data_IF_114810832378
#
_entry.id   IF_114810832378
#
_cell.length_a   1.000
_cell.length_b   1.000
_cell.length_c   1.000
_cell.angle_alpha   90.00
_cell.angle_beta   90.00
_cell.angle_gamma   90.00
#
_symmetry.space_group_name_H-M   'P 1'
#
loop_
_entity.id
_entity.type
_entity.pdbx_description
1 polymer ?
#
# COMPACT_ATOMS: atom_id res chain seq x y z
N UNK A 1 -7.66 73.88 -12.51
CA UNK A 1 -6.68 73.28 -11.58
C UNK A 1 -6.57 73.09 -10.15
N UNK A 2 -7.40 73.20 -9.25
CA UNK A 2 -7.44 72.69 -8.08
C UNK A 2 -6.40 72.55 -7.33
N UNK A 3 -5.15 72.76 -6.30
CA UNK A 3 -3.63 71.69 -6.25
C UNK A 3 -4.35 70.81 -4.63
N UNK A 4 -4.23 69.55 -5.35
CA UNK A 4 -4.44 68.42 -4.01
C UNK A 4 -4.05 68.70 -2.96
N UNK A 5 -2.79 69.39 -2.66
CA UNK A 5 -1.79 70.03 -1.20
C UNK A 5 -2.63 70.39 -0.03
N UNK A 6 -3.93 70.45 -0.60
CA UNK A 6 -4.14 71.26 1.35
C UNK A 6 -5.55 70.51 2.09
N UNK A 7 -5.88 69.07 1.54
CA UNK A 7 -6.45 68.03 1.73
C UNK A 7 -5.40 66.92 2.46
N UNK A 8 -4.48 67.03 2.41
CA UNK A 8 -3.00 65.76 3.17
C UNK A 8 -2.90 66.71 4.37
N UNK A 9 -2.83 67.79 4.42
CA UNK A 9 -2.33 68.68 4.99
C UNK A 9 -3.08 68.99 6.91
N UNK A 10 -4.21 68.78 6.44
CA UNK A 10 -5.38 68.87 7.41
C UNK A 10 -5.97 67.55 8.49
N UNK A 11 -5.08 66.41 7.79
CA UNK A 11 -4.65 65.05 8.53
C UNK A 11 -4.03 64.72 9.47
N UNK A 12 -2.63 65.61 9.26
CA UNK A 12 -1.35 65.19 10.03
C UNK A 12 -1.56 66.45 11.06
N UNK A 13 -2.24 67.08 11.57
CA UNK A 13 -2.12 68.16 12.53
C UNK A 13 -2.71 67.49 13.90
N UNK A 14 -3.56 66.41 14.08
CA UNK A 14 -3.82 65.45 15.22
C UNK A 14 -2.84 64.68 15.32
N UNK A 15 -2.11 63.84 14.60
CA UNK A 15 -1.46 62.53 14.35
C UNK A 15 -0.38 62.63 15.13
N UNK A 16 -0.04 62.22 16.34
CA UNK A 16 1.39 62.34 17.13
C UNK A 16 2.63 61.81 16.44
N UNK A 17 3.54 62.44 15.86
CA UNK A 17 5.16 61.78 15.40
C UNK A 17 5.37 60.44 15.65
N UNK A 18 5.29 59.65 16.71
CA UNK A 18 5.01 57.98 16.64
C UNK A 18 4.44 57.58 15.85
N UNK A 19 3.07 57.64 15.51
CA UNK A 19 2.26 57.04 14.36
C UNK A 19 2.46 56.93 13.16
N UNK A 20 3.45 57.98 13.09
CA UNK A 20 3.71 58.57 11.26
C UNK A 20 5.38 57.69 11.65
N UNK A 21 5.73 57.47 12.13
CA UNK A 21 6.82 56.33 12.21
C UNK A 21 6.60 54.86 13.13
N UNK A 22 5.63 54.63 13.60
CA UNK A 22 5.79 53.30 14.06
C UNK A 22 4.90 52.27 13.52
N UNK A 23 3.77 53.17 12.59
CA UNK A 23 2.74 52.03 11.89
C UNK A 23 3.47 51.87 9.97
N UNK A 24 3.88 52.81 9.38
CA UNK A 24 4.84 52.04 8.64
C UNK A 24 5.83 50.71 8.83
N UNK A 25 6.63 50.84 10.04
CA UNK A 25 7.66 49.82 10.10
C UNK A 25 7.12 48.48 10.33
N UNK A 26 5.37 48.86 11.79
CA UNK A 26 4.21 47.53 11.58
C UNK A 26 3.94 47.14 11.20
N UNK A 27 3.56 47.93 9.48
CA UNK A 27 2.79 47.24 8.38
C UNK A 27 3.70 46.57 7.69
N UNK A 28 5.16 46.82 7.56
CA UNK A 28 5.79 45.93 6.45
C UNK A 28 6.53 45.14 7.20
N UNK A 29 6.86 44.92 8.79
CA UNK A 29 6.74 43.76 9.21
C UNK A 29 5.90 42.77 9.06
N UNK A 30 4.49 43.12 9.57
CA UNK A 30 3.90 42.40 9.32
C UNK A 30 3.19 41.90 8.13
N UNK A 31 3.41 42.62 6.75
CA UNK A 31 3.23 42.15 5.51
C UNK A 31 4.51 40.97 5.00
N UNK A 32 5.85 41.39 5.00
CA UNK A 32 6.79 40.55 5.37
C UNK A 32 6.43 39.23 6.01
N UNK A 33 6.19 39.04 7.43
CA UNK A 33 5.88 37.95 8.26
C UNK A 33 4.41 37.03 7.29
N UNK A 34 3.44 38.04 7.07
CA UNK A 34 2.07 37.04 6.47
C UNK A 34 2.70 36.78 5.16
N UNK A 35 3.47 37.34 4.54
CA UNK A 35 4.38 36.55 3.08
C UNK A 35 4.90 35.47 3.15
N UNK A 36 6.08 35.79 4.10
CA UNK A 36 6.88 34.65 4.52
C UNK A 36 6.33 33.30 4.75
N UNK A 37 4.87 33.49 5.96
CA UNK A 37 4.07 32.60 6.44
C UNK A 37 3.43 32.13 5.25
N UNK A 38 2.97 32.51 4.11
CA UNK A 38 2.22 32.39 3.34
C UNK A 38 3.21 31.16 2.16
N UNK A 39 4.22 31.94 1.29
CA UNK A 39 5.23 31.35 0.37
C UNK A 39 5.92 29.94 0.94
N UNK A 40 6.01 30.12 2.79
CA UNK A 40 6.57 28.51 3.81
C UNK A 40 5.02 27.44 3.38
N UNK A 41 4.07 27.65 3.80
CA UNK A 41 2.64 26.65 3.53
C UNK A 41 2.57 26.32 1.85
N UNK A 42 3.10 27.65 1.33
CA UNK A 42 2.80 27.00 -0.16
C UNK A 42 3.76 26.05 -0.70
N UNK A 43 4.93 26.34 -0.06
CA UNK A 43 6.17 25.53 -0.69
C UNK A 43 6.41 24.33 0.07
N UNK A 44 5.78 24.26 1.51
CA UNK A 44 5.64 23.21 1.92
C UNK A 44 4.08 21.77 1.54
N UNK A 45 3.39 22.78 1.02
CA UNK A 45 2.55 21.48 0.07
C UNK A 45 3.51 20.87 -1.39
N UNK A 46 4.16 21.78 -1.69
CA UNK A 46 4.42 21.77 -3.15
C UNK A 46 5.62 20.37 -2.76
N UNK A 47 6.04 20.71 -2.07
CA UNK A 47 7.81 19.63 -1.34
C UNK A 47 6.62 18.21 -1.31
N UNK A 48 5.56 18.43 -0.85
CA UNK A 48 5.13 17.48 0.08
C UNK A 48 4.35 16.75 -1.23
N UNK A 49 3.40 17.19 -2.41
CA UNK A 49 3.15 17.05 -3.09
C UNK A 49 4.34 15.87 -4.17
N UNK A 50 4.88 16.59 -4.16
CA UNK A 50 6.18 15.88 -5.04
C UNK A 50 6.80 14.50 -4.22
N UNK A 51 7.39 14.88 -2.47
CA UNK A 51 7.61 13.39 -2.48
C UNK A 51 6.69 12.17 -1.84
N UNK A 52 4.94 12.53 -1.69
CA UNK A 52 4.36 12.10 -1.98
C UNK A 52 3.77 11.27 -3.06
N UNK A 53 3.94 12.05 -4.25
CA UNK A 53 3.98 11.65 -5.56
C UNK A 53 4.79 10.42 -6.16
N UNK A 54 6.35 10.47 -5.76
CA UNK A 54 7.58 9.76 -5.79
C UNK A 54 7.50 8.71 -5.28
N UNK A 55 7.32 8.80 -3.81
CA UNK A 55 6.57 7.56 -2.95
C UNK A 55 5.79 6.69 -3.19
N UNK A 56 4.59 7.32 -4.03
CA UNK A 56 3.62 6.12 -4.23
C UNK A 56 3.72 5.36 -5.81
N UNK A 57 4.69 6.74 -6.51
CA UNK A 57 5.40 6.02 -7.55
C UNK A 57 6.15 4.46 -7.18
N UNK A 58 7.29 4.90 -6.50
CA UNK A 58 8.15 3.62 -5.96
C UNK A 58 7.70 2.25 -5.45
N UNK A 59 6.70 2.70 -4.24
CA UNK A 59 5.74 1.78 -4.19
C UNK A 59 4.71 1.11 -5.20
N UNK A 60 4.39 1.77 -6.00
CA UNK A 60 3.43 0.51 -7.37
C UNK A 60 4.40 -0.11 -7.36
N UNK A 61 5.47 0.59 -8.05
CA UNK A 61 6.61 0.17 -9.16
C UNK A 61 7.08 -1.26 -8.38
N UNK A 62 7.79 -0.76 -6.89
CA UNK A 62 8.43 -2.22 -6.32
C UNK A 62 6.73 -3.54 -6.17
N UNK A 63 6.05 -3.18 -5.96
CA UNK A 63 4.65 -3.66 -6.32
C UNK A 63 4.38 -4.80 -7.38
N UNK A 64 4.38 -3.88 -7.99
CA UNK A 64 4.71 -4.66 -9.98
C UNK A 64 6.29 -5.05 -9.69
N UNK A 65 7.01 -5.05 -9.72
CA UNK A 65 7.79 -5.86 -10.00
C UNK A 65 8.09 -7.12 -8.93
N UNK A 66 7.77 -6.95 -7.50
CA UNK A 66 6.85 -8.29 -6.99
C UNK A 66 6.13 -9.46 -7.74
N UNK A 67 5.46 -8.64 -7.86
CA UNK A 67 4.00 -9.47 -8.54
C UNK A 67 4.56 -10.39 -10.00
N UNK A 68 5.14 -9.26 -10.99
CA UNK A 68 5.58 -10.15 -11.94
C UNK A 68 6.62 -10.98 -11.52
N UNK A 69 7.46 -11.18 -10.64
CA UNK A 69 8.77 -12.11 -10.70
C UNK A 69 7.66 -13.34 -9.75
N UNK A 70 6.22 -12.73 -8.78
CA UNK A 70 5.59 -13.94 -7.99
C UNK A 70 4.76 -14.27 -9.19
N UNK A 71 3.89 -13.68 -9.81
CA UNK A 71 3.26 -14.76 -10.99
C UNK A 71 4.25 -15.06 -11.90
N UNK A 72 5.18 -15.10 -12.18
CA UNK A 72 6.08 -15.75 -13.18
C UNK A 72 6.49 -17.09 -12.65
N UNK A 73 6.81 -17.41 -11.57
CA UNK A 73 7.45 -18.75 -11.04
C UNK A 73 6.95 -19.50 -11.57
N UNK A 74 5.61 -19.82 -10.93
CA UNK A 74 4.48 -20.75 -11.17
C UNK A 74 4.56 -21.41 -12.64
N UNK A 75 4.73 -20.79 -13.74
CA UNK A 75 4.88 -20.86 -15.03
C UNK A 75 5.50 -21.70 -15.59
N UNK A 76 7.35 -21.38 -14.75
CA UNK A 76 8.51 -22.01 -14.81
C UNK A 76 8.27 -23.34 -14.40
N UNK A 77 7.76 -23.24 -13.36
CA UNK A 77 7.45 -24.35 -12.35
C UNK A 77 6.56 -25.66 -13.34
N UNK A 78 5.84 -25.44 -13.81
CA UNK A 78 4.70 -25.72 -14.58
C UNK A 78 4.94 -26.39 -15.71
N UNK A 79 5.68 -25.15 -16.31
CA UNK A 79 6.58 -26.17 -17.79
C UNK A 79 8.06 -27.03 -17.58
N UNK A 80 8.34 -26.84 -16.41
CA UNK A 80 9.97 -27.97 -16.19
C UNK A 80 9.14 -29.51 -15.96
N UNK A 81 7.96 -29.12 -14.72
CA UNK A 81 7.57 -30.37 -14.88
C UNK A 81 6.50 -30.53 -16.39
N UNK A 82 6.18 -30.47 -16.82
CA UNK A 82 5.57 -30.87 -18.51
C UNK A 82 6.74 -31.38 -19.12
N UNK A 83 7.52 -30.43 -19.64
CA UNK A 83 8.71 -30.67 -20.20
C UNK A 83 9.46 -32.24 -19.82
N UNK A 84 9.87 -32.43 -18.18
CA UNK A 84 9.94 -33.61 -17.85
C UNK A 84 8.90 -34.58 -17.94
N UNK A 85 8.11 -34.45 -17.99
CA UNK A 85 6.77 -35.60 -18.47
C UNK A 85 6.89 -35.92 -19.62
N UNK A 86 7.50 -35.29 -20.71
CA UNK A 86 7.52 -35.43 -22.27
C UNK A 86 8.51 -36.07 -22.40
N UNK A 87 9.96 -35.72 -21.46
CA UNK A 87 11.04 -36.34 -22.02
C UNK A 87 10.66 -37.82 -20.90
N UNK A 88 10.04 -38.16 -20.22
CA UNK A 88 9.43 -39.86 -19.81
C UNK A 88 10.64 -39.88 -18.02
N UNK A 89 10.72 -38.70 -18.06
CA UNK A 89 11.63 -38.26 -16.65
C UNK A 89 10.35 -38.55 -15.64
N UNK A 90 9.11 -37.92 -15.77
CA UNK A 90 8.20 -38.01 -14.79
C UNK A 90 7.04 -38.95 -15.23
N UNK A 91 6.76 -39.85 -15.10
CA UNK A 91 5.76 -41.04 -15.18
C UNK A 91 4.37 -40.46 -14.04
N UNK A 92 3.29 -40.08 -14.66
CA UNK A 92 2.34 -39.50 -14.00
C UNK A 92 0.91 -41.07 -13.09
N UNK A 93 2.07 -42.17 -13.62
CA UNK A 93 1.37 -43.52 -12.77
C UNK A 93 2.00 -43.66 -11.57
N UNK A 94 3.57 -42.95 -11.68
CA UNK A 94 4.42 -43.13 -10.42
C UNK A 94 4.35 -42.14 -8.92
N UNK A 95 3.59 -43.01 -8.31
CA UNK A 95 3.41 -41.53 -7.04
C UNK A 95 4.46 -41.48 -6.42
N UNK A 96 5.47 -42.40 -6.42
CA UNK A 96 6.78 -42.24 -5.28
C UNK A 96 7.58 -41.41 -6.04
N UNK A 97 7.66 -41.47 -7.59
CA UNK A 97 8.74 -40.35 -7.96
C UNK A 97 8.19 -39.04 -8.43
N UNK A 98 6.94 -39.18 -8.54
CA UNK A 98 6.21 -37.77 -8.59
C UNK A 98 6.29 -37.06 -7.08
N UNK A 99 5.84 -37.66 -6.22
CA UNK A 99 6.48 -37.30 -4.78
C UNK A 99 7.73 -36.54 -4.43
N UNK A 100 8.90 -37.72 -4.92
CA UNK A 100 10.51 -36.91 -4.66
C UNK A 100 10.86 -35.81 -5.48
N UNK A 101 9.76 -36.13 -6.47
CA UNK A 101 10.15 -34.74 -7.90
C UNK A 101 9.86 -33.23 -7.18
N UNK A 102 8.55 -33.28 -6.96
CA UNK A 102 7.78 -32.66 -6.47
C UNK A 102 8.19 -31.65 -4.66
N UNK A 103 9.03 -32.81 -4.01
CA UNK A 103 9.45 -32.17 -2.89
C UNK A 103 11.01 -31.77 -2.95
N UNK A 104 11.74 -31.58 -3.73
CA UNK A 104 13.03 -31.35 -4.00
C UNK A 104 12.51 -30.19 -5.01
N UNK A 105 11.53 -29.83 -5.26
CA UNK A 105 11.62 -28.65 -6.81
C UNK A 105 10.69 -27.64 -5.53
N UNK A 106 9.79 -28.09 -4.14
CA UNK A 106 9.14 -27.03 -3.57
C UNK A 106 10.10 -26.91 -2.67
N UNK A 107 11.13 -27.38 -2.33
CA UNK A 107 12.01 -26.94 -1.64
C UNK A 107 13.37 -25.44 -2.47
N UNK A 108 13.02 -25.78 -3.30
CA UNK A 108 14.12 -25.16 -4.64
C UNK A 108 13.60 -24.03 -4.41
N UNK A 109 11.71 -23.87 -4.87
CA UNK A 109 11.01 -22.52 -4.77
C UNK A 109 10.20 -22.30 -3.25
N UNK A 110 11.03 -21.87 -2.64
CA UNK A 110 10.61 -21.13 -1.14
C UNK A 110 9.45 -20.56 -0.88
N UNK A 111 9.19 -19.52 -2.10
CA UNK A 111 8.07 -18.90 -2.21
C UNK A 111 6.94 -19.43 -2.31
N UNK A 112 7.09 -20.57 -3.18
CA UNK A 112 5.65 -21.31 -3.93
C UNK A 112 5.05 -22.40 -2.37
N UNK A 113 4.09 -22.39 -2.44
CA UNK A 113 2.65 -22.43 -1.48
C UNK A 113 2.55 -24.28 -1.51
N UNK A 114 2.03 -24.77 -2.66
CA UNK A 114 2.25 -26.00 -3.48
C UNK A 114 2.68 -26.27 -5.38
N UNK A 115 2.94 -27.15 -4.55
CA UNK A 115 3.04 -27.96 -6.26
C UNK A 115 2.64 -29.73 -6.75
N UNK A 116 1.59 -29.70 -7.73
CA UNK A 116 0.65 -30.72 -7.57
C UNK A 116 0.91 -30.97 -9.24
N UNK A 117 0.43 -32.75 -9.09
CA UNK A 117 -0.41 -32.67 -10.52
C UNK A 117 -1.48 -33.73 -10.34
N UNK A 118 -2.12 -33.79 -11.57
CA UNK A 118 -3.00 -35.04 -11.54
C UNK A 118 -3.31 -35.82 -13.03
N UNK A 119 -3.23 -37.02 -13.18
CA UNK A 119 -3.77 -37.60 -14.17
C UNK A 119 -4.58 -37.51 -14.94
N UNK A 120 -5.49 -38.09 -16.27
CA UNK A 120 -6.20 -38.22 -16.64
C UNK A 120 -6.47 -39.67 -16.14
N UNK A 121 -5.99 -40.34 -15.81
CA UNK A 121 -6.24 -41.78 -14.49
C UNK A 121 -7.07 -41.32 -13.52
N UNK A 122 -6.58 -39.99 -12.82
CA UNK A 122 -7.03 -40.06 -11.72
C UNK A 122 -6.02 -40.38 -10.25
N UNK A 123 -4.70 -40.77 -10.99
CA UNK A 123 -3.80 -40.49 -10.19
C UNK A 123 -3.54 -38.81 -9.59
N UNK A 124 -2.77 -38.42 -8.29
CA UNK A 124 -2.30 -37.43 -7.86
C UNK A 124 -1.72 -37.34 -6.99
N UNK A 125 -0.51 -36.55 -6.59
CA UNK A 125 0.44 -36.01 -5.80
C UNK A 125 -0.05 -34.91 -5.93
N UNK A 126 0.33 -34.17 -4.43
CA UNK A 126 1.05 -32.58 -3.83
C UNK A 126 1.55 -32.85 -3.12
N UNK A 127 3.10 -31.63 -3.17
CA UNK A 127 3.72 -31.29 -1.59
C UNK A 127 3.08 -29.78 -1.62
N UNK A 128 2.70 -29.73 -0.66
CA UNK A 128 2.47 -28.34 0.33
C UNK A 128 3.29 -27.91 1.34
N UNK A 129 3.82 -26.73 1.69
CA UNK A 129 4.44 -25.65 2.55
C UNK A 129 3.23 -25.52 3.29
N UNK A 130 2.60 -26.12 4.51
CA UNK A 130 2.02 -24.88 5.92
C UNK A 130 3.06 -24.21 6.12
N UNK A 131 2.04 -23.49 7.07
CA UNK A 131 2.23 -22.10 7.93
C UNK A 131 3.91 -22.05 8.88
N UNK A 132 3.93 -22.79 9.33
CA UNK A 132 4.70 -23.30 10.31
C UNK A 132 6.11 -23.51 9.36
N UNK A 133 6.44 -23.51 8.32
CA UNK A 133 7.10 -24.00 7.26
C UNK A 133 7.29 -25.25 6.69
N UNK A 134 6.97 -26.53 7.79
CA UNK A 134 6.77 -27.86 7.83
C UNK A 134 5.76 -27.80 6.21
N UNK A 135 6.81 -29.09 5.82
CA UNK A 135 5.99 -29.73 4.18
C UNK A 135 4.84 -30.99 4.83
N UNK A 136 3.88 -31.30 3.61
CA UNK A 136 3.13 -32.18 3.68
C UNK A 136 3.07 -32.55 2.29
N UNK A 137 2.75 -33.82 2.19
CA UNK A 137 1.93 -34.62 1.32
C UNK A 137 0.48 -35.05 1.31
N UNK A 138 0.00 -35.45 -0.21
CA UNK A 138 -1.41 -35.52 -0.26
C UNK A 138 -0.79 -36.58 -1.93
N UNK A 139 -1.65 -37.50 -1.33
CA UNK A 139 -1.75 -38.62 -2.62
C UNK A 139 -3.36 -39.00 -2.41
N UNK A 140 -3.47 -39.51 -3.93
CA UNK A 140 -4.89 -39.64 -4.07
C UNK A 140 -4.96 -40.61 -5.48
N UNK A 141 -5.88 -41.68 -5.43
CA UNK A 141 -5.98 -42.62 -6.99
C UNK A 141 -5.89 -44.19 -6.58
N UNK A 142 -5.76 -44.86 -7.54
CA UNK A 142 -6.40 -46.10 -7.52
C UNK A 142 -5.69 -46.89 -5.88
N UNK A 143 -4.40 -46.44 -6.01
CA UNK A 143 -3.48 -46.92 -4.89
C UNK A 143 -4.38 -46.40 -3.50
N UNK A 144 -5.08 -45.78 -3.47
CA UNK A 144 -5.65 -45.11 -1.99
C UNK A 144 -7.19 -45.27 -2.18
N UNK A 145 -7.45 -46.27 -2.93
CA UNK A 145 -8.90 -46.76 -3.35
C UNK A 145 -9.91 -45.38 -3.36
N UNK A 146 -9.53 -44.43 -4.20
CA UNK A 146 -9.98 -43.02 -4.25
C UNK A 146 -10.27 -42.08 -3.25
N UNK A 147 -9.42 -42.40 -1.88
CA UNK A 147 -9.34 -41.68 -0.56
C UNK A 147 -7.97 -40.17 -0.95
N UNK A 148 -8.31 -38.70 -0.83
CA UNK A 148 -7.31 -38.22 -0.77
C UNK A 148 -6.33 -38.36 0.94
N UNK A 149 -5.14 -38.80 0.74
CA UNK A 149 -4.79 -39.49 2.32
C UNK A 149 -3.72 -37.88 2.31
N UNK A 150 -3.55 -37.56 2.83
CA UNK A 150 -2.17 -36.06 3.95
C UNK A 150 -1.74 -36.67 4.86
N UNK A 151 0.09 -36.85 4.32
CA UNK A 151 0.97 -37.01 5.84
C UNK A 151 1.88 -35.61 5.72
N UNK A 152 2.01 -35.77 6.83
CA UNK A 152 2.93 -35.09 7.57
C UNK A 152 4.39 -36.06 7.05
N UNK A 153 5.53 -34.98 6.69
CA UNK A 153 6.52 -35.73 6.68
C UNK A 153 7.89 -34.98 7.05
N UNK A 154 8.97 -35.40 7.29
CA UNK A 154 10.25 -35.12 8.20
C UNK A 154 11.19 -34.19 6.43
N UNK A 155 11.96 -33.64 7.07
CA UNK A 155 13.32 -33.50 6.62
C UNK A 155 13.90 -33.89 5.27
N UNK A 156 13.54 -35.46 5.61
CA UNK A 156 13.79 -36.35 4.99
C UNK A 156 13.17 -37.38 3.92
N UNK A 157 11.85 -36.47 3.50
CA UNK A 157 10.73 -37.16 3.37
C UNK A 157 10.35 -38.36 3.42
N UNK A 158 10.18 -38.57 4.76
CA UNK A 158 9.66 -39.99 5.51
C UNK A 158 8.52 -39.27 5.63
N UNK A 159 7.12 -40.37 5.54
CA UNK A 159 5.79 -40.23 6.34
C UNK A 159 6.12 -40.35 7.09
N UNK A 160 5.93 -39.23 8.41
CA UNK A 160 5.58 -39.67 9.93
C UNK A 160 4.52 -39.72 10.43
N UNK A 161 3.15 -39.42 9.82
CA UNK A 161 1.90 -39.53 10.46
C UNK A 161 0.72 -39.23 9.06
N UNK A 162 -0.11 -40.23 9.11
CA UNK A 162 -0.68 -39.83 8.18
C UNK A 162 -2.01 -38.52 9.27
N UNK A 163 -2.38 -37.99 8.50
CA UNK A 163 -2.97 -36.36 9.12
C UNK A 163 -4.77 -36.80 8.55
N UNK A 164 -4.77 -37.37 7.54
CA UNK A 164 -5.97 -37.52 7.06
C UNK A 164 -5.92 -38.18 6.17
N UNK A 165 -7.24 -38.95 5.82
CA UNK A 165 -7.97 -39.60 4.68
C UNK A 165 -9.22 -39.32 4.87
N UNK A 166 -9.98 -38.80 3.26
CA UNK A 166 -11.05 -38.28 3.25
C UNK A 166 -11.37 -39.48 1.76
N UNK A 167 -12.66 -40.02 1.37
CA UNK A 167 -13.05 -40.68 0.85
C UNK A 167 -13.50 -40.04 -0.67
N UNK A 168 -13.84 -40.44 -1.66
CA UNK A 168 -14.41 -39.68 -2.99
C UNK A 168 -13.57 -38.78 -3.23
N UNK A 169 -12.41 -38.22 -3.90
CA UNK A 169 -11.65 -37.37 -3.66
C UNK A 169 -11.38 -37.45 -5.54
N UNK A 170 -11.48 -36.84 -6.04
CA UNK A 170 -10.98 -36.76 -8.09
C UNK A 170 -10.63 -35.75 -8.41
N UNK A 171 -9.35 -35.39 -8.51
CA UNK A 171 -8.54 -34.23 -9.16
C UNK A 171 -9.17 -33.80 -10.33
N UNK A 172 -9.61 -34.79 -11.22
CA UNK A 172 -10.31 -33.80 -12.28
C UNK A 172 -11.47 -33.25 -12.16
N UNK A 173 -12.02 -33.31 -11.14
CA UNK A 173 -13.55 -32.71 -10.93
C UNK A 173 -12.88 -31.10 -10.15
N UNK A 174 -11.91 -30.97 -9.79
CA UNK A 174 -11.84 -29.80 -9.04
C UNK A 174 -11.27 -28.46 -10.42
N UNK A 175 -11.68 -27.43 -9.76
CA UNK A 175 -11.32 -26.21 -11.01
C UNK A 175 -9.80 -26.07 -11.65
N UNK A 176 -8.93 -26.35 -10.70
CA UNK A 176 -7.50 -26.33 -11.64
C UNK A 176 -7.27 -27.11 -12.02
N UNK A 177 -7.76 -28.11 -12.68
CA UNK A 177 -7.98 -29.47 -13.37
C UNK A 177 -8.70 -28.98 -14.83
N UNK A 178 -10.31 -28.83 -14.43
CA UNK A 178 -11.20 -28.69 -15.25
C UNK A 178 -11.06 -27.45 -16.08
N UNK A 179 -10.51 -26.34 -15.68
CA UNK A 179 -10.41 -24.76 -15.99
C UNK A 179 -9.19 -25.35 -17.15
N UNK A 180 -7.78 -25.16 -16.68
CA UNK A 180 -6.73 -25.95 -17.20
C UNK A 180 -6.93 -26.33 -18.30
N UNK A 181 -7.48 -27.81 -18.30
CA UNK A 181 -8.31 -28.45 -19.60
C UNK A 181 -9.19 -27.66 -20.42
N UNK A 182 -10.58 -27.32 -20.14
CA UNK A 182 -10.94 -26.09 -20.65
C UNK A 182 -10.00 -24.92 -21.73
N UNK A 183 -8.95 -24.51 -20.90
CA UNK A 183 -8.06 -23.59 -21.47
C UNK A 183 -7.28 -24.03 -22.33
N UNK A 184 -7.06 -25.03 -22.61
CA UNK A 184 -5.96 -25.70 -23.34
C UNK A 184 -4.80 -25.29 -23.18
N UNK A 185 -3.96 -24.08 -22.19
CA UNK A 185 -3.03 -23.89 -22.61
C UNK A 185 -2.54 -23.17 -21.11
N UNK A 186 -1.87 -22.78 -20.35
CA UNK A 186 -1.28 -22.01 -19.47
C UNK A 186 -2.26 -21.13 -18.63
N UNK A 187 -2.69 -21.17 -17.61
CA UNK A 187 -3.86 -20.48 -17.35
C UNK A 187 -4.17 -20.04 -15.64
N UNK A 188 -3.92 -18.66 -15.16
CA UNK A 188 -5.09 -18.85 -14.00
C UNK A 188 -6.16 -19.04 -13.89
N UNK A 189 -6.28 -20.27 -12.44
CA UNK A 189 -7.61 -20.52 -12.29
C UNK A 189 -8.10 -18.82 -11.30
N UNK A 190 -9.23 -19.19 -10.76
CA UNK A 190 -10.05 -18.36 -9.85
C UNK A 190 -9.21 -18.74 -8.83
N UNK A 191 -9.19 -17.15 -7.81
CA UNK A 191 -8.89 -17.74 -6.53
C UNK A 191 -9.32 -19.10 -5.42
N UNK A 192 -9.47 -19.54 -5.40
CA UNK A 192 -10.36 -20.68 -4.66
C UNK A 192 -9.30 -21.22 -3.37
N UNK A 193 -10.57 -21.61 -2.38
CA UNK A 193 -10.20 -22.47 -1.08
C UNK A 193 -9.49 -23.89 -1.46
N UNK A 194 -8.25 -23.50 -0.77
CA UNK A 194 -7.66 -25.32 -0.61
C UNK A 194 -8.49 -26.26 -0.16
N UNK A 195 -8.54 -27.67 -0.48
CA UNK A 195 -9.07 -28.72 0.22
C UNK A 195 -8.90 -29.00 1.80
N UNK A 196 -7.65 -28.96 2.44
CA UNK A 196 -7.13 -29.33 3.56
C UNK A 196 -7.18 -28.07 4.52
N UNK A 197 -7.17 -26.82 3.75
CA UNK A 197 -6.94 -25.94 4.99
C UNK A 197 -7.93 -24.62 4.51
N UNK A 198 -8.62 -23.42 5.42
CA UNK A 198 -9.57 -22.37 5.12
C UNK A 198 -8.58 -21.36 4.85
N UNK A 199 -8.37 -21.74 3.91
CA UNK A 199 -6.99 -20.44 2.61
C UNK A 199 -7.40 -20.58 1.25
N UNK A 200 -7.40 -19.09 0.74
CA UNK A 200 -7.69 -19.19 -0.56
C UNK A 200 -5.90 -18.88 -1.14
N UNK A 201 -5.88 -19.86 -2.38
CA UNK A 201 -4.79 -19.53 -3.27
C UNK A 201 -4.86 -19.20 -4.72
N UNK A 202 -4.20 -18.49 -5.62
CA UNK A 202 -3.80 -17.67 -6.82
C UNK A 202 -3.44 -19.50 -7.36
N UNK A 203 -4.10 -20.35 -8.31
CA UNK A 203 -3.22 -21.26 -8.91
C UNK A 203 -2.87 -20.86 -10.15
N UNK A 204 -1.80 -21.44 -10.83
CA UNK A 204 -1.32 -21.64 -12.19
C UNK A 204 -1.69 -22.79 -12.42
N UNK A 205 -2.27 -23.44 -13.59
CA UNK A 205 -2.32 -24.66 -14.10
C UNK A 205 -1.98 -24.53 -15.60
N UNK A 206 -1.43 -25.76 -15.91
CA UNK A 206 -1.04 -25.95 -17.34
C UNK A 206 -1.21 -27.54 -17.51
N UNK A 207 -2.22 -27.82 -18.14
CA UNK A 207 -2.48 -29.14 -19.07
C UNK A 207 -1.38 -29.69 -20.18
N UNK A 208 -1.32 -31.14 -19.88
CA UNK A 208 0.08 -31.80 -20.51
C UNK A 208 -0.46 -32.93 -21.12
N UNK A 209 -0.37 -32.56 -22.38
CA UNK A 209 -0.74 -33.57 -23.62
C UNK A 209 0.75 -34.40 -24.14
N UNK A 210 0.56 -35.64 -24.99
CA UNK A 210 1.14 -36.26 -25.51
C UNK A 210 1.48 -35.62 -27.23
N UNK A 211 1.99 -35.73 -27.63
CA UNK A 211 2.55 -36.08 -29.01
C UNK A 211 1.70 -35.85 -30.18
N UNK A 212 0.33 -36.90 -29.49
CA UNK A 212 -1.02 -37.11 -30.60
C UNK A 212 -2.16 -36.13 -29.93
N UNK A 213 -1.79 -35.24 -29.21
CA UNK A 213 -2.65 -34.21 -28.43
C UNK A 213 -3.56 -34.79 -27.56
N UNK A 214 -3.42 -36.15 -27.11
CA UNK A 214 -3.91 -36.95 -26.24
C UNK A 214 -3.52 -36.08 -24.67
N UNK A 215 -4.12 -35.82 -24.13
CA UNK A 215 -4.57 -35.24 -22.47
C UNK A 215 -3.72 -36.25 -21.37
N UNK A 216 -2.36 -35.93 -20.78
CA UNK A 216 -1.77 -36.76 -19.98
C UNK A 216 -2.25 -36.50 -18.58
N UNK A 217 -2.36 -35.21 -18.31
CA UNK A 217 -2.82 -34.70 -16.83
C UNK A 217 -2.51 -32.99 -16.50
N UNK A 218 -2.50 -32.31 -15.87
CA UNK A 218 -2.25 -31.28 -15.57
C UNK A 218 -1.68 -31.31 -14.08
N UNK A 219 -0.82 -30.47 -14.64
CA UNK A 219 0.21 -29.66 -13.30
C UNK A 219 0.03 -28.21 -12.94
N UNK A 220 -0.05 -28.47 -11.58
CA UNK A 220 -0.28 -26.67 -11.17
C UNK A 220 0.50 -26.42 -9.84
N UNK A 221 0.29 -25.14 -9.88
CA UNK A 221 1.00 -24.64 -8.46
C UNK A 221 0.13 -23.39 -8.17
N UNK A 222 0.23 -23.63 -6.92
CA UNK A 222 -0.35 -22.52 -5.95
C UNK A 222 0.57 -21.73 -4.93
N UNK A 223 0.04 -20.76 -5.15
CA UNK A 223 0.28 -19.54 -3.85
C UNK A 223 -0.59 -19.09 -3.24
N UNK A 224 -0.36 -18.77 -1.84
CA UNK A 224 -1.15 -18.12 -0.64
C UNK A 224 -1.11 -16.29 -1.05
N UNK A 225 -2.55 -16.27 -0.80
CA UNK A 225 -2.84 -14.74 -0.93
C UNK A 225 -2.54 -14.09 0.15
N UNK A 226 -2.05 -14.99 1.48
CA UNK A 226 -1.47 -14.64 2.67
C UNK A 226 0.06 -13.45 2.48
N UNK A 227 0.76 -14.35 1.75
CA UNK A 227 2.44 -14.16 1.07
C UNK A 227 2.10 -12.86 0.46
N UNK A 228 1.28 -12.80 -0.10
CA UNK A 228 1.32 -11.07 -0.87
C UNK A 228 0.63 -10.07 0.19
N UNK A 229 -0.09 -10.31 1.09
CA UNK A 229 -0.77 -9.59 2.37
C UNK A 229 0.62 -9.57 2.92
N UNK A 230 1.65 -10.44 3.69
CA UNK A 230 2.98 -10.36 4.12
C UNK A 230 4.27 -9.51 3.92
N UNK A 231 4.16 -9.09 2.17
CA UNK A 231 5.11 -8.38 1.37
C UNK A 231 4.26 -7.36 1.17
N UNK A 232 3.30 -6.77 0.93
CA UNK A 232 2.71 -5.46 0.88
C UNK A 232 2.56 -4.87 2.83
N UNK A 233 2.69 -5.54 3.49
CA UNK A 233 2.97 -5.11 5.31
C UNK A 233 4.56 -4.48 5.47
N UNK A 234 5.28 -5.21 4.91
CA UNK A 234 6.80 -5.25 4.41
C UNK A 234 7.25 -3.96 4.07
N UNK A 235 6.33 -2.97 3.08
CA UNK A 235 6.36 -2.05 2.80
C UNK A 235 6.41 -0.66 3.57
N UNK A 236 7.04 -0.12 3.62
CA UNK A 236 7.13 1.47 4.22
C UNK A 236 6.68 2.17 3.59
N UNK A 237 5.23 2.57 4.19
CA UNK A 237 4.60 3.87 3.56
C UNK A 237 3.82 4.97 3.92
N UNK A 238 4.76 6.12 3.92
CA UNK A 238 4.38 6.84 5.39
C UNK A 238 4.16 6.52 6.52
N UNK A 239 3.57 7.02 7.26
CA UNK A 239 3.38 6.58 8.67
C UNK A 239 2.35 5.20 8.74
N UNK A 240 1.35 6.22 8.64
CA UNK A 240 -0.33 5.38 8.16
C UNK A 240 -1.07 5.43 6.86
N UNK A 241 0.21 5.56 5.65
CA UNK A 241 0.02 4.76 4.51
C UNK A 241 -0.68 2.99 4.42
N UNK A 242 -1.22 2.85 3.26
CA UNK A 242 -1.45 1.67 3.03
C UNK A 242 -1.41 1.39 1.68
N UNK A 243 -1.46 0.31 1.68
CA UNK A 243 -1.60 -0.56 -0.10
C UNK A 243 -2.27 -1.70 -0.25
N UNK A 244 -2.75 -2.02 -0.99
CA UNK A 244 -4.37 -3.42 -1.22
C UNK A 244 -4.10 -3.52 -2.62
N UNK A 245 -4.55 -4.61 -3.15
CA UNK A 245 -4.52 -5.53 -4.43
C UNK A 245 -5.97 -5.79 -4.05
N UNK A 246 -6.86 -5.16 -5.14
CA UNK A 246 -8.18 -6.33 -5.64
C UNK A 246 -8.24 -6.91 -6.76
N UNK A 247 -9.23 -7.43 -6.97
CA UNK A 247 -9.46 -7.94 -8.39
C UNK A 247 -10.43 -6.70 -8.77
N UNK A 248 -10.61 -6.57 -10.45
CA UNK A 248 -10.98 -5.52 -10.61
C UNK A 248 -12.35 -5.69 -11.24
N UNK A 249 -12.99 -7.03 -11.15
CA UNK A 249 -14.31 -7.39 -12.10
C UNK A 249 -15.09 -7.47 -10.60
N UNK A 250 -14.39 -7.80 -9.63
CA UNK A 250 -15.53 -8.29 -8.38
C UNK A 250 -15.56 -7.24 -6.94
N UNK A 251 -14.24 -6.36 -7.17
CA UNK A 251 -13.84 -5.35 -6.10
C UNK A 251 -13.57 -6.50 -4.33
N UNK A 252 -12.82 -7.60 -4.90
CA UNK A 252 -12.86 -8.40 -3.60
C UNK A 252 -11.08 -8.48 -3.42
N UNK A 253 -10.44 -8.36 -2.82
CA UNK A 253 -9.38 -8.49 -2.06
C UNK A 253 -8.45 -9.61 -2.04
N UNK A 254 -7.22 -9.34 -2.67
CA UNK A 254 -6.32 -10.11 -3.34
C UNK A 254 -5.34 -10.51 -2.23
N UNK A 255 -4.83 -8.82 -1.61
CA UNK A 255 -3.88 -9.21 -0.61
C UNK A 255 -4.05 -7.54 0.15
N UNK A 256 -3.41 -6.93 1.45
CA UNK A 256 -3.77 -5.77 1.90
C UNK A 256 -2.77 -5.79 2.99
N UNK A 257 -2.25 -4.52 3.16
CA UNK A 257 -1.11 -4.06 4.16
C UNK A 257 -2.08 -4.13 5.56
N UNK A 258 -3.46 -2.99 5.61
CA UNK A 258 -4.11 -2.86 6.39
C UNK A 258 -4.82 -3.88 7.56
N UNK A 259 -5.22 -5.58 6.68
CA UNK A 259 -5.40 -6.16 7.47
C UNK A 259 -5.07 -7.30 7.42
N UNK A 260 -5.01 -8.59 8.26
CA UNK A 260 -4.31 -9.87 8.59
C UNK A 260 -4.01 -11.04 7.22
N UNK A 261 -5.44 -10.85 6.92
CA UNK A 261 -5.76 -11.51 5.67
C UNK A 261 -7.11 -11.45 4.74
N UNK A 262 -6.99 -11.01 3.28
CA UNK A 262 -7.88 -11.23 2.76
C UNK A 262 -9.18 -11.77 2.62
N UNK A 263 -9.40 -12.19 3.93
CA UNK A 263 -10.89 -13.49 3.76
C UNK A 263 -10.92 -13.34 5.68
N UNK A 264 -12.41 -13.54 5.83
CA UNK A 264 -12.47 -14.15 7.17
C UNK A 264 -13.22 -15.46 7.05
N UNK A 265 -13.29 -16.39 8.31
CA UNK A 265 -13.63 -17.26 8.78
C UNK A 265 -15.19 -17.10 9.16
N UNK A 266 -15.61 -17.56 8.24
CA UNK A 266 -17.76 -17.43 8.82
C UNK A 266 -17.72 -18.81 10.21
N UNK A 267 -17.44 -19.66 10.02
CA UNK A 267 -17.31 -20.55 11.13
C UNK A 267 -16.25 -20.98 11.89
N UNK A 268 -15.66 -19.51 12.73
CA UNK A 268 -14.28 -20.22 13.43
C UNK A 268 -13.95 -20.90 14.37
N UNK A 269 -15.22 -21.24 15.07
CA UNK A 269 -15.36 -22.41 15.69
C UNK A 269 -15.44 -24.03 15.76
N UNK A 270 -15.20 -23.83 14.26
CA UNK A 270 -15.47 -25.34 13.63
C UNK A 270 -13.97 -25.59 13.80
N UNK A 271 -13.80 -27.04 13.24
CA UNK A 271 -12.01 -27.59 13.17
C UNK A 271 -11.71 -27.22 11.70
N UNK A 272 -10.26 -26.61 11.84
CA UNK A 272 -9.68 -25.92 10.86
C UNK A 272 -10.26 -26.11 9.23
N UNK A 273 -10.06 -27.24 8.86
CA UNK A 273 -11.07 -28.19 7.83
C UNK A 273 -12.14 -27.95 7.50
N UNK A 274 -12.74 -28.06 8.20
CA UNK A 274 -14.22 -27.52 7.65
C UNK A 274 -14.43 -26.38 7.65
N UNK A 275 -13.83 -25.02 8.09
CA UNK A 275 -13.87 -23.69 8.41
C UNK A 275 -14.03 -23.30 6.90
N UNK A 276 -15.24 -22.46 6.80
CA UNK A 276 -15.40 -22.08 5.54
C UNK A 276 -14.55 -20.41 5.31
N UNK A 277 -14.12 -20.05 4.56
CA UNK A 277 -12.95 -18.70 4.61
C UNK A 277 -14.05 -18.38 3.37
N UNK A 278 -14.32 -16.99 3.71
CA UNK A 278 -15.48 -15.85 2.70
C UNK A 278 -13.91 -14.65 2.26
N UNK A 279 -14.15 -14.09 1.36
CA UNK A 279 -13.11 -13.53 0.21
C UNK A 279 -13.78 -11.68 0.90
N UNK A 280 -12.68 -11.04 1.46
CA UNK A 280 -13.15 -9.76 1.90
C UNK A 280 -13.48 -8.89 0.79
N UNK A 281 -14.72 -8.06 0.45
CA UNK A 281 -14.58 -7.34 -0.04
C UNK A 281 -14.37 -5.67 -0.22
N UNK A 282 -13.10 -5.03 -0.78
CA UNK A 282 -12.30 -3.94 -0.49
C UNK A 282 -13.41 -3.05 0.26
N UNK A 283 -14.79 -2.66 -0.37
CA UNK A 283 -15.54 -1.85 0.68
C UNK A 283 -16.50 -2.46 1.66
N UNK A 284 -16.16 -3.30 2.20
CA UNK A 284 -16.63 -4.23 4.02
C UNK A 284 -15.08 -4.15 4.26
N UNK A 285 -14.32 -3.96 3.86
CA UNK A 285 -13.09 -4.06 4.85
C UNK A 285 -13.40 -3.45 6.19
N UNK A 286 -12.65 -4.16 7.17
CA UNK A 286 -12.54 -3.50 8.28
C UNK A 286 -11.68 -2.46 8.82
N UNK A 287 -10.20 -2.57 7.49
CA UNK A 287 -9.66 -1.20 7.75
C UNK A 287 -10.45 -0.02 7.11
N UNK A 288 -10.45 1.51 7.07
CA UNK A 288 -10.86 2.38 7.22
C UNK A 288 -10.19 2.88 5.54
N UNK A 289 -8.98 2.96 5.22
CA UNK A 289 -8.50 3.58 4.63
C UNK A 289 -8.68 2.57 3.54
N UNK A 290 -8.68 1.48 3.45
CA UNK A 290 -9.12 0.29 2.16
C UNK A 290 -10.28 0.62 1.61
N UNK A 291 -11.51 0.69 2.91
CA UNK A 291 -12.58 0.19 2.56
C UNK A 291 -13.03 2.28 1.87
N UNK A 292 -12.79 3.20 2.57
CA UNK A 292 -13.44 4.65 2.19
C UNK A 292 -12.26 5.02 0.52
N UNK A 293 -11.33 4.21 0.32
CA UNK A 293 -10.54 4.67 -0.78
C UNK A 293 -11.39 4.02 -2.01
N UNK A 294 -11.78 2.24 -1.73
CA UNK A 294 -12.79 1.66 -2.67
C UNK A 294 -13.79 2.85 -3.16
N UNK A 295 -14.55 3.41 -2.07
CA UNK A 295 -15.40 4.00 -2.36
C UNK A 295 -15.56 4.77 -3.21
N UNK A 296 -14.27 5.69 -3.26
CA UNK A 296 -13.85 7.14 -3.74
C UNK A 296 -13.74 6.21 -5.21
N UNK A 297 -13.01 5.34 -5.40
CA UNK A 297 -12.53 4.84 -6.56
C UNK A 297 -14.08 4.11 -7.43
N UNK A 298 -15.17 3.54 -6.98
CA UNK A 298 -16.31 3.61 -7.53
C UNK A 298 -17.31 4.51 -7.78
N UNK A 299 -16.83 5.33 -6.77
CA UNK A 299 -18.15 6.74 -7.05
C UNK A 299 -17.67 7.60 -8.24
N UNK A 300 -16.00 8.02 -8.04
CA UNK A 300 -15.65 8.45 -9.56
C UNK A 300 -15.41 7.83 -10.61
N UNK A 301 -15.14 6.55 -10.99
CA UNK A 301 -15.12 6.08 -12.06
C UNK A 301 -16.42 5.16 -12.72
N UNK A 302 -17.34 4.95 -11.62
CA UNK A 302 -18.74 3.98 -11.74
C UNK A 302 -18.06 2.59 -11.52
N UNK A 303 -17.06 1.91 -11.89
CA UNK A 303 -16.81 0.92 -11.75
C UNK A 303 -15.08 0.74 -12.08
N UNK A 304 -14.65 -0.12 -11.52
CA UNK A 304 -12.91 -0.67 -11.13
C UNK A 304 -12.28 -0.91 -12.25
N UNK A 305 -13.15 -1.61 -13.28
CA UNK A 305 -13.15 -1.92 -14.77
C UNK A 305 -12.91 -0.78 -15.91
N UNK A 306 -13.22 0.43 -15.35
CA UNK A 306 -12.66 1.99 -16.01
C UNK A 306 -11.66 2.54 -15.75
N UNK A 307 -10.64 1.73 -15.28
CA UNK A 307 -9.52 2.55 -14.15
C UNK A 307 -8.18 1.56 -15.80
N UNK A 308 -8.31 1.95 -16.91
CA UNK A 308 -7.51 1.33 -17.64
C UNK A 308 -6.06 1.74 -17.84
N UNK A 309 -5.69 2.91 -17.26
CA UNK A 309 -4.03 3.60 -16.94
C UNK A 309 -3.77 3.51 -15.19
N UNK A 310 -2.71 3.97 -15.34
CA UNK A 310 -2.25 4.26 -14.00
C UNK A 310 -2.77 5.77 -13.68
N UNK A 311 -3.35 5.66 -12.21
CA UNK A 311 -3.85 7.66 -11.98
C UNK A 311 -3.10 7.97 -10.59
N UNK A 312 -3.13 8.75 -10.35
CA UNK A 312 -2.78 9.68 -9.32
C UNK A 312 -3.95 10.45 -9.38
N UNK A 313 -4.67 10.47 -8.14
CA UNK A 313 -5.67 11.00 -7.61
C UNK A 313 -5.36 11.85 -6.07
N UNK A 314 -6.42 12.34 -5.39
CA UNK A 314 -6.45 13.17 -4.58
C UNK A 314 -8.19 13.11 -3.72
N UNK A 315 -7.87 12.57 -2.75
CA UNK A 315 -9.50 12.89 -2.33
C UNK A 315 -9.12 13.11 -1.00
N UNK A 316 -10.61 13.46 0.08
CA UNK A 316 -10.82 14.02 1.54
C UNK A 316 -11.46 12.27 2.29
N UNK A 317 -10.89 12.29 3.44
CA UNK A 317 -11.61 11.46 4.46
C UNK A 317 -11.48 12.47 5.97
N UNK A 318 -12.67 12.30 5.97
CA UNK A 318 -12.82 13.39 7.41
C UNK A 318 -12.24 14.87 7.06
N UNK A 319 -12.56 15.89 6.24
CA UNK A 319 -11.37 16.71 5.93
C UNK A 319 -10.14 16.59 5.60
N UNK A 320 -9.50 15.33 6.00
CA UNK A 320 -7.44 15.14 5.29
C UNK A 320 -7.85 14.39 4.55
N UNK A 321 -6.81 15.23 3.67
CA UNK A 321 -6.52 15.32 2.57
C UNK A 321 -5.61 13.41 2.21
N UNK A 322 -6.47 13.00 1.01
CA UNK A 322 -5.20 11.75 1.00
C UNK A 322 -4.90 11.59 -0.62
N UNK A 323 -3.26 11.02 -0.47
CA UNK A 323 -2.99 10.71 -1.30
C UNK A 323 -2.87 9.46 -2.69
N UNK A 324 -3.75 9.47 -3.17
CA UNK A 324 -3.94 8.25 -4.29
C UNK A 324 -3.38 7.81 -5.38
N UNK A 325 -2.96 6.33 -5.21
CA UNK A 325 -2.35 5.97 -6.67
C UNK A 325 -2.99 5.08 -7.23
N UNK A 326 -3.25 4.92 -8.04
CA UNK A 326 -4.00 3.12 -8.69
C UNK A 326 -3.14 3.01 -10.12
N UNK A 327 -2.97 1.79 -10.40
CA UNK A 327 -2.47 1.16 -11.30
C UNK A 327 -3.11 -0.37 -11.96
N UNK A 328 -3.80 -0.60 -13.08
CA UNK A 328 -3.92 -1.48 -13.22
C UNK A 328 -3.13 -2.94 -13.73
N UNK A 329 -3.14 -3.63 -13.24
CA UNK A 329 -2.40 -5.12 -13.37
C UNK A 329 -2.94 -6.31 -13.98
N UNK A 330 -2.73 -5.98 -15.40
CA UNK A 330 -3.44 -6.97 -16.57
C UNK A 330 -2.30 -7.89 -16.77
N UNK A 331 -2.88 -9.57 -17.39
CA UNK A 331 -2.13 -10.46 -18.41
C UNK A 331 -2.71 -11.02 -19.26
N UNK A 332 -2.41 -11.67 -19.93
CA UNK A 332 -2.85 -12.28 -21.20
C UNK A 332 -3.35 -14.01 -20.51
N UNK A 333 -3.36 -14.25 -19.41
CA UNK A 333 -3.55 -15.41 -19.01
C UNK A 333 -4.36 -15.45 -17.98
N UNK A 334 -5.51 -13.95 -17.88
CA UNK A 334 -6.83 -13.77 -17.42
C UNK A 334 -6.80 -13.25 -15.67
N UNK A 335 -4.80 -12.97 -15.50
CA UNK A 335 -5.19 -11.57 -14.28
C UNK A 335 -5.59 -10.04 -14.43
N UNK A 336 -6.72 -9.88 -13.65
CA UNK A 336 -7.19 -8.30 -14.03
C UNK A 336 -7.37 -7.94 -12.20
N UNK A 337 -6.38 -7.23 -12.03
CA UNK A 337 -6.13 -6.83 -10.43
C UNK A 337 -5.77 -4.95 -10.79
N UNK A 338 -5.68 -4.68 -9.66
CA UNK A 338 -5.81 -3.32 -9.40
C UNK A 338 -4.64 -2.88 -7.94
N UNK A 339 -3.78 -2.58 -8.56
CA UNK A 339 -2.70 -1.93 -7.21
C UNK A 339 -3.55 -1.22 -6.21
N UNK A 340 -3.80 -0.45 -5.57
CA UNK A 340 -3.91 0.67 -4.53
C UNK A 340 -2.97 1.28 -3.73
N UNK A 341 -2.58 2.56 -3.65
CA UNK A 341 -1.53 2.75 -2.61
C UNK A 341 -2.26 4.19 -2.39
N UNK A 342 -2.08 4.60 -0.92
CA UNK A 342 -3.41 5.61 -0.34
C UNK A 342 -2.45 6.24 0.50
N UNK A 343 -1.76 7.16 0.70
CA UNK A 343 -1.06 8.16 1.63
C UNK A 343 -1.94 9.06 2.43
N UNK A 344 -2.20 9.04 3.85
CA UNK A 344 -2.34 10.40 4.82
C UNK A 344 -1.67 11.72 4.06
N UNK A 345 -2.05 12.72 4.03
CA UNK A 345 -1.06 14.31 3.84
C UNK A 345 -0.79 14.05 4.99
N UNK A 346 -0.70 14.37 6.37
CA UNK A 346 -0.92 14.74 7.39
C UNK A 346 0.50 13.69 7.59
N UNK A 347 1.18 12.57 7.24
CA UNK A 347 1.78 12.10 7.42
C UNK A 347 3.62 12.36 6.71
N UNK A 348 3.05 13.78 5.70
CA UNK A 348 4.31 14.53 5.41
C UNK A 348 3.93 16.06 6.06
N UNK A 349 3.05 16.48 6.08
CA UNK A 349 2.42 17.70 6.76
C UNK A 349 3.27 17.93 8.10
N UNK A 350 2.77 17.12 9.13
CA UNK A 350 3.14 17.23 10.28
C UNK A 350 4.13 17.88 10.77
N UNK A 351 5.89 17.65 10.05
CA UNK A 351 6.87 17.96 10.35
C UNK A 351 7.06 20.18 10.21
N UNK A 352 5.93 19.78 8.66
CA UNK A 352 6.26 20.85 8.01
C UNK A 352 5.28 22.17 8.86
N UNK A 353 4.50 21.60 9.06
CA UNK A 353 3.46 22.53 10.34
C UNK A 353 3.88 23.32 11.67
N UNK A 354 4.61 22.20 12.03
CA UNK A 354 5.78 22.55 13.29
C UNK A 354 6.53 23.40 13.33
N UNK A 355 7.03 23.39 12.35
CA UNK A 355 8.45 24.39 11.85
C UNK A 355 7.55 25.72 11.20
N UNK A 356 6.76 25.77 10.62
CA UNK A 356 6.21 27.23 10.04
C UNK A 356 4.91 27.71 10.99
N UNK A 357 4.71 26.60 12.25
CA UNK A 357 4.25 27.71 13.48
C UNK A 357 5.37 28.03 13.70
N UNK A 358 6.25 27.39 14.49
CA UNK A 358 7.80 28.12 14.83
C UNK A 358 8.48 29.32 14.19
N UNK A 359 8.31 29.40 12.87
CA UNK A 359 8.47 30.72 12.23
C UNK A 359 7.63 31.87 12.20
N UNK A 360 6.28 31.12 12.51
CA UNK A 360 5.30 32.23 12.30
C UNK A 360 5.60 33.05 14.21
N UNK A 361 6.07 32.40 15.36
CA UNK A 361 6.27 32.35 16.52
C UNK A 361 7.25 33.25 16.75
N UNK A 362 8.12 32.84 16.22
CA UNK A 362 9.54 33.64 16.08
C UNK A 362 9.83 35.07 15.13
N UNK A 363 8.75 35.07 14.26
CA UNK A 363 8.73 36.20 13.81
C UNK A 363 7.40 37.01 14.38
N UNK A 364 7.13 36.76 14.95
CA UNK A 364 5.80 37.12 16.14
C UNK A 364 6.43 37.80 17.29
N UNK A 365 7.26 37.32 18.05
CA UNK A 365 8.68 37.16 18.89
C UNK A 365 9.61 38.71 18.66
N UNK A 366 9.99 38.27 17.29
CA UNK A 366 10.84 39.77 16.77
C UNK A 366 10.07 40.79 16.93
N UNK A 367 8.74 41.00 15.83
CA UNK A 367 8.03 41.93 15.61
C UNK A 367 7.53 42.69 17.04
N UNK A 368 7.26 41.71 18.41
CA UNK A 368 7.13 41.97 19.80
C UNK A 368 8.55 42.72 20.22
N UNK A 369 9.67 42.35 20.15
CA UNK A 369 10.59 42.22 20.73
C UNK A 369 10.91 44.35 19.68
N UNK A 370 10.91 44.34 18.48
CA UNK A 370 11.55 45.28 17.26
C UNK A 370 10.67 46.55 18.28
N UNK A 371 8.87 46.03 18.49
CA UNK A 371 8.04 47.37 18.53
C UNK A 371 8.29 47.72 19.90
N UNK A 372 9.00 46.84 21.25
CA UNK A 372 9.30 47.08 22.55
C UNK A 372 10.19 47.65 22.61
N UNK A 373 12.00 48.15 21.85
CA UNK A 373 12.44 48.72 21.34
C UNK A 373 12.41 49.94 20.80
N UNK A 374 11.51 50.06 19.76
CA UNK A 374 11.23 51.17 19.29
C UNK A 374 10.22 52.18 20.57
N UNK A 375 9.52 51.51 21.35
CA UNK A 375 8.63 52.32 21.95
C UNK A 375 9.68 52.99 23.68
N UNK A 376 10.30 51.98 23.97
CA UNK A 376 11.70 52.37 24.99
C UNK A 376 12.09 53.42 25.09
N UNK A 377 12.85 53.95 24.28
CA UNK A 377 13.35 55.01 24.28
C UNK A 377 12.79 56.35 24.41
N UNK A 378 11.71 56.57 24.49
CA UNK A 378 10.66 57.76 24.48
C UNK A 378 9.99 57.75 25.40
N UNK A 379 9.90 56.95 26.54
CA UNK A 379 9.84 56.57 28.07
C UNK A 379 10.89 57.36 28.69
N UNK A 380 12.10 57.52 28.31
CA UNK A 380 12.69 58.22 29.56
C UNK A 380 13.62 59.18 28.60
N UNK A 381 13.16 59.94 27.69
CA UNK A 381 14.01 61.03 27.45
C UNK A 381 12.72 62.44 27.75
N UNK A 382 11.36 62.42 28.67
CA UNK A 382 11.22 63.77 28.82
C UNK A 382 11.57 65.10 30.18
N UNK A 383 12.85 64.17 30.54
CA UNK A 383 12.88 64.79 31.66
C UNK A 383 14.59 66.02 31.63
N UNK A 384 14.98 66.34 31.12
CA UNK A 384 16.29 66.69 30.56
C UNK A 384 16.56 67.99 29.19
N UNK A 385 15.47 68.78 28.74
CA UNK A 385 15.21 69.80 27.78
C UNK A 385 14.88 70.97 28.41
N UNK A 386 14.53 71.15 29.53
CA UNK A 386 14.12 72.46 30.06
C UNK A 386 14.35 73.21 31.56
N UNK A 387 15.89 73.43 30.98
CA UNK A 387 16.69 73.94 31.98
C UNK A 387 18.04 75.32 31.77
N UNK A 388 17.73 75.96 30.90
CA UNK A 388 18.53 76.85 31.26
C UNK A 388 18.37 78.77 30.68
N UNK A 389 17.53 79.02 31.89
CA UNK A 389 17.18 80.40 31.94
C UNK A 389 18.20 81.17 32.03
N UNK A 390 18.23 82.34 31.21
CA UNK A 390 18.90 83.70 31.44
C UNK A 390 18.77 84.38 33.38
N UNK A 391 19.86 85.11 33.65
CA UNK A 391 19.98 86.32 34.11
C UNK A 391 21.00 86.91 34.15
N UNK A 392 21.02 88.55 33.42
CA UNK A 392 21.71 89.22 33.35
C UNK A 392 22.18 90.02 35.03
N UNK A 393 23.48 91.02 34.33
CA UNK A 393 24.33 92.14 34.73
C UNK A 393 24.29 92.50 36.02
N UNK A 394 25.24 92.93 37.07
CA UNK A 394 26.09 93.96 36.93
C UNK A 394 26.88 93.71 38.04
N UNK A 395 27.87 93.81 38.36
CA UNK A 395 28.85 95.44 38.05
C UNK A 395 30.24 95.25 38.89
N UNK A 396 31.61 95.90 38.69
CA UNK A 396 32.22 95.91 39.25
C UNK A 396 32.80 97.52 39.61
N UNK A 397 33.28 97.32 40.72
CA UNK A 397 33.55 98.80 42.10
C UNK A 397 35.17 98.97 41.50
N UNK A 398 35.27 100.49 41.83
CA UNK A 398 36.19 100.76 42.27
C UNK A 398 37.56 100.70 41.64
N UNK A 399 38.47 102.10 40.93
CA UNK A 399 38.96 103.21 41.61
C UNK A 399 38.61 104.79 41.33
#
# INVERSE_FOLDING_TARGET
MRPLTHRVSKLTKSVPLRFILVVPFILEISLAVGLTGWLSIQNGERAVNEVASQLRSEIVDRIRQYLETYIATPYKINRLNADAIHLGELNLQDLSKLEQHLWYQLQAFESVTAIYLGSEQGEHVAVERVENGDLQVKISGKSTGGEIRIYAVDNNRNRIKLLRAKPNYDSRTRPWYRDAVKAGKTNWGEIYKLFATPKYVLNASLPVYDDRGKLLGVTAVDYSLLGISQFLRSLKIGRSGETFILERRTGLLVGSSGIQQPYTIENPTEPIVDQIPKRVKATESNDILTRLTTQYLLERFGSLTRIADKQQLDFNIDGHRQFLQVMPLKNDRGLDWLIVVVVPESDFMAQIDANTRATILLCLGAFGLATMLGILPLAGSRSQFFSWAVPRSRSPMAT
#
